data_IF_844311426518
#
_entry.id   IF_844311426518
#
_cell.length_a   1.000
_cell.length_b   1.000
_cell.length_c   1.000
_cell.angle_alpha   90.00
_cell.angle_beta   90.00
_cell.angle_gamma   90.00
#
_symmetry.space_group_name_H-M   'P 1'
#
loop_
_entity.id
_entity.type
_entity.pdbx_description
1 polymer ?
#
# COMPACT_ATOMS: atom_id res chain seq x y z
N UNK A 1 8.90 0.36 -4.75
CA UNK A 1 8.20 -0.23 -4.05
C UNK A 1 7.32 -1.11 -4.12
N UNK A 2 7.03 -1.60 -5.05
CA UNK A 2 6.38 -3.20 -4.89
C UNK A 2 6.50 -4.30 -4.40
N UNK A 3 5.98 -5.03 -3.10
CA UNK A 3 6.23 -6.18 -2.24
C UNK A 3 5.69 -6.28 -0.80
N UNK A 4 5.76 -6.75 -0.01
CA UNK A 4 5.44 -7.29 1.14
C UNK A 4 6.58 -7.27 2.43
N UNK A 5 5.68 -5.82 3.44
CA UNK A 5 6.70 -4.95 3.85
C UNK A 5 6.11 -5.63 5.03
N UNK A 6 6.72 -4.92 6.59
CA UNK A 6 6.55 -5.21 7.76
C UNK A 6 7.39 -4.04 8.61
N UNK A 7 6.44 -3.68 10.06
CA UNK A 7 7.54 -3.06 10.88
C UNK A 7 7.53 -3.82 12.19
N UNK A 8 7.95 -4.94 11.82
CA UNK A 8 8.22 -6.04 13.23
C UNK A 8 9.41 -5.27 13.75
N UNK A 9 11.15 -5.29 13.00
CA UNK A 9 11.57 -4.33 13.88
C UNK A 9 11.45 -3.44 14.60
N UNK A 10 10.84 -2.51 14.55
CA UNK A 10 10.30 -1.29 14.93
C UNK A 10 9.71 -1.84 16.34
N UNK A 11 8.57 -2.77 16.25
CA UNK A 11 7.67 -2.93 17.79
C UNK A 11 8.97 -3.43 18.57
N UNK A 12 9.57 -4.20 17.56
CA UNK A 12 10.47 -4.77 18.55
C UNK A 12 11.83 -4.22 19.44
N UNK A 13 12.17 -2.29 19.09
CA UNK A 13 12.60 -1.98 19.68
C UNK A 13 12.20 -1.12 20.50
N UNK A 14 10.63 -0.66 19.76
CA UNK A 14 9.78 0.10 20.70
C UNK A 14 8.20 -0.38 20.57
N UNK A 15 7.79 -0.93 21.96
CA UNK A 15 6.55 -1.39 21.92
C UNK A 15 5.20 -0.56 22.11
N UNK A 16 5.32 0.66 21.60
CA UNK A 16 4.23 1.47 21.62
C UNK A 16 3.80 1.38 19.85
N UNK A 17 4.54 1.10 19.28
CA UNK A 17 4.51 0.41 17.79
C UNK A 17 3.92 -0.53 17.60
N UNK A 18 3.32 -0.79 16.46
CA UNK A 18 2.11 -2.14 16.23
C UNK A 18 3.04 -2.95 15.37
N UNK A 19 3.36 -4.01 14.97
CA UNK A 19 3.75 -5.08 13.90
C UNK A 19 2.30 -4.52 12.30
N UNK A 20 2.55 -3.47 11.44
CA UNK A 20 1.93 -2.90 10.46
C UNK A 20 2.80 -3.89 9.35
N UNK A 21 1.62 -4.98 8.28
CA UNK A 21 2.11 -5.58 7.39
C UNK A 21 1.65 -4.16 6.30
N UNK A 22 2.41 -4.15 5.53
CA UNK A 22 1.98 -3.25 3.85
C UNK A 22 2.21 -4.18 2.68
N UNK A 23 1.39 -3.90 2.09
CA UNK A 23 1.14 -5.40 0.73
C UNK A 23 1.13 -4.36 -0.49
N UNK A 24 2.08 -4.12 -1.54
CA UNK A 24 1.74 -3.22 -2.47
C UNK A 24 2.10 -3.83 -3.61
N UNK A 25 0.91 -4.10 -4.27
CA UNK A 25 0.82 -4.73 -5.61
C UNK A 25 0.41 -3.78 -7.01
N UNK A 26 1.10 -3.96 -8.02
CA UNK A 26 1.10 -3.46 -9.29
C UNK A 26 -0.23 -3.53 -9.98
N UNK A 27 -0.92 -2.93 -10.35
CA UNK A 27 -2.46 -2.63 -10.91
C UNK A 27 -2.17 -2.45 -12.84
N UNK A 28 -3.28 -2.46 -13.13
CA UNK A 28 -3.27 -2.05 -14.42
C UNK A 28 -2.08 -1.53 -15.18
N UNK A 29 -1.40 -2.96 -15.32
CA UNK A 29 0.36 -3.00 -16.05
C UNK A 29 0.75 -2.50 -17.44
N UNK A 30 -0.43 -2.39 -18.37
CA UNK A 30 -1.00 -2.19 -20.02
C UNK A 30 -0.92 -0.36 -20.16
N UNK A 31 -0.82 0.32 -18.71
CA UNK A 31 -1.13 1.58 -18.75
C UNK A 31 0.03 2.31 -18.79
N UNK A 32 0.32 2.94 -19.88
CA UNK A 32 1.40 4.11 -19.89
C UNK A 32 1.20 5.30 -19.50
N UNK A 33 0.47 5.80 -18.50
CA UNK A 33 0.88 7.15 -17.75
C UNK A 33 0.99 6.59 -16.41
N UNK A 34 1.93 5.66 -16.49
CA UNK A 34 2.35 5.78 -14.90
C UNK A 34 2.51 4.81 -13.98
N UNK A 35 2.25 4.52 -13.44
CA UNK A 35 2.43 3.41 -11.97
C UNK A 35 1.31 3.65 -11.42
N UNK A 36 0.40 2.27 -11.23
CA UNK A 36 -0.68 2.38 -10.62
C UNK A 36 -0.32 1.49 -9.56
N UNK A 37 -0.74 1.24 -8.42
CA UNK A 37 -0.61 0.42 -7.15
C UNK A 37 -1.61 0.33 -6.67
N UNK A 38 -1.94 -0.88 -5.84
CA UNK A 38 -3.03 -1.18 -5.01
C UNK A 38 -2.02 -1.45 -3.95
N UNK A 39 -3.01 -0.89 -2.80
CA UNK A 39 -1.70 -0.69 -1.51
C UNK A 39 -2.66 -1.40 -0.04
N UNK A 40 -2.29 -2.72 0.76
CA UNK A 40 -3.01 -2.67 1.89
C UNK A 40 -2.27 -2.60 3.30
N UNK A 41 -2.73 -2.11 4.11
CA UNK A 41 -2.33 -1.78 5.54
C UNK A 41 -2.86 -2.31 6.49
N UNK A 42 -2.65 -3.89 7.04
CA UNK A 42 -3.04 -4.63 7.80
C UNK A 42 -2.04 -4.70 9.03
N UNK A 43 -3.07 -4.67 10.60
CA UNK A 43 -1.57 -5.47 11.91
C UNK A 43 -1.55 -6.82 11.32
N UNK A 44 -0.41 -7.11 11.74
CA UNK A 44 1.00 -8.35 11.18
C UNK A 44 -0.26 -9.66 10.84
N UNK A 45 -0.67 -9.49 12.70
CA UNK A 45 -1.86 -10.79 12.99
C UNK A 45 -2.96 -11.06 12.39
N UNK A 46 -3.39 -9.74 11.46
CA UNK A 46 -4.44 -9.77 10.75
C UNK A 46 -4.91 -9.49 9.43
N UNK A 47 -4.00 -10.08 8.93
CA UNK A 47 -3.56 -9.49 7.33
C UNK A 47 -4.71 -9.46 6.55
N UNK A 48 -6.46 -10.88 6.72
CA UNK A 48 -7.04 -10.69 5.81
C UNK A 48 -8.54 -9.69 6.25
N UNK A 49 -7.81 -8.36 7.04
CA UNK A 49 -8.82 -7.86 7.66
C UNK A 49 -7.49 -6.13 7.70
N UNK A 50 -7.54 -5.68 6.06
CA UNK A 50 -6.74 -4.54 6.55
C UNK A 50 -8.01 -3.04 6.72
N UNK A 51 -7.14 -2.43 7.85
CA UNK A 51 -7.83 -1.51 7.70
C UNK A 51 -8.00 -0.13 7.04
N UNK A 52 -7.09 -0.18 5.66
CA UNK A 52 -6.75 0.62 4.84
C UNK A 52 -6.30 0.04 3.80
N UNK A 53 -6.96 0.52 2.64
CA UNK A 53 -6.55 0.46 1.06
C UNK A 53 -6.71 1.32 0.59
N UNK A 54 -5.49 1.72 -0.46
CA UNK A 54 -5.26 2.98 -1.58
C UNK A 54 -5.24 2.57 -2.81
N UNK A 55 -5.23 3.41 -4.19
CA UNK A 55 -4.67 3.44 -4.72
C UNK A 55 -3.41 4.34 -5.04
N UNK A 56 -2.24 3.91 -5.71
CA UNK A 56 -1.56 5.12 -5.82
C UNK A 56 -0.68 4.99 -7.24
N UNK A 57 -1.06 6.54 -7.95
CA UNK A 57 -0.75 6.82 -9.07
C UNK A 57 0.71 7.44 -9.06
N UNK A 58 1.83 6.56 -9.53
CA UNK A 58 3.05 7.66 -9.47
C UNK A 58 3.47 7.61 -10.89
N UNK A 59 4.05 8.62 -11.49
CA UNK A 59 4.32 9.19 -12.89
C UNK A 59 5.38 10.17 -12.26
N UNK A 60 6.03 10.15 -13.53
CA UNK A 60 6.71 11.66 -13.87
C UNK A 60 6.01 12.67 -14.71
N UNK A 61 6.39 13.75 -13.62
CA UNK A 61 5.77 15.29 -14.45
C UNK A 61 7.06 16.66 -14.16
N UNK A 62 7.18 16.94 -15.57
CA UNK A 62 8.29 17.94 -15.57
C UNK A 62 9.54 17.62 -14.48
N UNK A 63 10.27 16.34 -15.19
CA UNK A 63 11.30 16.24 -14.00
C UNK A 63 10.65 16.08 -12.22
N UNK A 64 9.76 15.70 -11.78
CA UNK A 64 9.35 15.39 -11.05
C UNK A 64 8.63 13.98 -10.58
N UNK A 65 9.02 13.36 -9.66
CA UNK A 65 8.01 12.00 -9.17
C UNK A 65 6.64 12.40 -8.83
N UNK A 66 5.55 12.47 -9.46
CA UNK A 66 4.57 13.10 -8.23
C UNK A 66 3.18 11.12 -7.82
N UNK A 67 3.10 11.52 -6.81
CA UNK A 67 2.31 10.34 -6.28
C UNK A 67 0.91 10.25 -5.97
N UNK A 68 0.11 10.43 -6.06
CA UNK A 68 -1.92 11.01 -6.34
C UNK A 68 -2.18 9.40 -5.76
N UNK A 69 -2.75 9.44 -4.69
CA UNK A 69 -3.30 8.46 -3.49
C UNK A 69 -5.11 8.73 -3.65
N UNK A 70 -5.69 7.99 -3.97
CA UNK A 70 -6.69 7.46 -4.18
C UNK A 70 -7.69 6.69 -3.08
N UNK A 71 -8.76 6.97 -2.58
CA UNK A 71 -9.41 6.07 -2.09
C UNK A 71 -10.50 4.98 -2.35
N UNK A 72 -10.37 4.15 -2.42
CA UNK A 72 -11.53 2.87 -2.76
C UNK A 72 -13.33 3.09 -2.04
N UNK A 73 -13.95 3.48 -3.21
CA UNK A 73 -15.34 2.85 -2.64
C UNK A 73 -15.04 1.94 -2.35
N UNK A 74 -16.39 1.09 -1.03
CA UNK A 74 -16.34 0.07 -0.77
C UNK A 74 -15.04 -0.99 -0.45
N UNK A 75 -14.07 -0.48 -0.17
CA UNK A 75 -12.95 -1.06 -0.06
C UNK A 75 -12.35 -2.45 0.42
N UNK A 76 -13.67 -3.00 1.48
CA UNK A 76 -13.58 -4.42 2.04
C UNK A 76 -14.01 -5.52 0.72
N UNK A 77 -14.82 -4.76 -0.42
CA UNK A 77 -14.77 -5.70 -1.73
C UNK A 77 -13.32 -6.25 -2.38
N UNK A 78 -12.18 -5.32 -1.82
CA UNK A 78 -11.10 -5.51 -2.76
C UNK A 78 -9.73 -5.92 -1.83
N UNK A 79 -10.31 -6.69 -0.79
CA UNK A 79 -9.06 -7.48 0.10
C UNK A 79 -8.78 -9.01 -0.48
N UNK A 80 -7.57 -9.02 -0.49
CA UNK A 80 -7.29 -10.09 -0.53
C UNK A 80 -5.28 -10.11 -1.37
#
# INVERSE_FOLDING_TARGET
MIGSFNSEEQLKNDSDYYNISLEMHRIWPDRNDGYWLHIEQAVASNKDKPYRQRIYHIFEDNGVIKSVIYSIPDEKNFVG
#
